data_IF_921932654584
#
_entry.id   IF_921932654584
#
_cell.length_a   1.000
_cell.length_b   1.000
_cell.length_c   1.000
_cell.angle_alpha   90.00
_cell.angle_beta   90.00
_cell.angle_gamma   90.00
#
_symmetry.space_group_name_H-M   'P 1'
#
loop_
_entity.id
_entity.type
_entity.pdbx_description
1 polymer ?
#
# COMPACT_ATOMS: atom_id res chain seq x y z
N UNK A 1 -15.67 -1.67 -4.95
CA UNK A 1 -14.64 -1.28 -5.79
C UNK A 1 -13.51 -2.65 -5.16
N UNK A 2 -12.85 -3.20 -5.69
CA UNK A 2 -11.78 -3.59 -5.57
C UNK A 2 -10.54 -3.92 -5.64
N UNK A 3 -10.32 -2.65 -6.51
CA UNK A 3 -8.95 -2.54 -6.65
C UNK A 3 -8.82 -0.80 -6.71
N UNK A 4 -7.66 0.12 -6.39
CA UNK A 4 -7.85 1.30 -6.24
C UNK A 4 -6.06 1.81 -6.70
N UNK A 5 -5.85 2.71 -7.26
CA UNK A 5 -4.50 3.19 -7.56
C UNK A 5 -4.54 4.63 -7.10
N UNK A 6 -3.85 5.56 -5.98
CA UNK A 6 -3.29 6.36 -5.46
C UNK A 6 -2.26 6.75 -6.02
N UNK A 7 -1.54 7.87 -6.29
CA UNK A 7 -0.79 8.54 -6.57
C UNK A 7 -0.30 9.68 -5.82
N UNK A 8 0.66 9.39 -4.93
CA UNK A 8 1.13 10.25 -3.59
C UNK A 8 1.98 11.93 -5.04
N UNK A 9 1.57 13.02 -4.69
CA UNK A 9 1.94 13.71 -5.56
C UNK A 9 3.27 14.14 -5.60
N UNK A 10 3.66 14.42 -4.39
CA UNK A 10 5.46 14.65 -4.14
C UNK A 10 6.24 13.94 -4.50
N UNK A 11 6.58 12.68 -4.33
CA UNK A 11 7.03 11.35 -4.71
C UNK A 11 6.57 10.92 -6.27
N UNK A 12 5.19 10.62 -6.78
CA UNK A 12 5.10 10.16 -7.77
C UNK A 12 5.23 8.98 -7.94
N UNK A 13 4.91 8.36 -6.15
CA UNK A 13 4.64 6.92 -5.64
C UNK A 13 3.47 6.30 -5.88
N UNK A 14 3.51 5.61 -6.52
CA UNK A 14 1.82 4.64 -6.61
C UNK A 14 1.97 3.44 -5.91
N UNK A 15 0.80 3.78 -5.03
CA UNK A 15 -0.21 2.57 -3.58
C UNK A 15 -1.58 2.36 -4.53
N UNK A 16 -0.95 0.53 -4.97
CA UNK A 16 -2.03 0.18 -5.06
C UNK A 16 -3.14 -0.94 -4.34
N UNK A 17 -3.94 -0.59 -4.46
CA UNK A 17 -4.88 -1.18 -3.32
C UNK A 17 -6.09 -2.71 -4.42
N UNK A 18 -5.79 -3.72 -3.65
CA UNK A 18 -6.39 -4.75 -4.20
C UNK A 18 -7.27 -5.54 -3.36
N UNK A 19 -8.44 -5.95 -3.09
CA UNK A 19 -9.57 -6.78 -2.51
C UNK A 19 -9.00 -8.10 -2.97
N UNK A 20 -8.92 -9.08 -2.33
CA UNK A 20 -8.95 -10.60 -2.77
C UNK A 20 -9.35 -11.44 -1.71
N UNK A 21 -9.23 -12.92 -1.82
CA UNK A 21 -9.13 -13.33 -0.96
C UNK A 21 -8.04 -14.52 -0.66
N UNK A 22 -7.54 -15.16 0.97
CA UNK A 22 -6.75 -15.88 1.12
C UNK A 22 -6.98 -17.23 0.82
N UNK A 23 -6.04 -18.35 0.95
CA UNK A 23 -5.89 -19.55 0.71
C UNK A 23 -6.91 -20.31 1.71
N UNK A 24 -7.20 -19.54 2.55
CA UNK A 24 -8.52 -19.94 4.04
C UNK A 24 -9.18 -19.87 3.43
N UNK A 25 -9.90 -18.42 2.15
CA UNK A 25 -10.83 -18.06 2.18
C UNK A 25 -11.40 -16.68 2.75
N UNK A 26 -10.66 -15.75 3.34
CA UNK A 26 -10.89 -14.86 4.69
C UNK A 26 -10.92 -13.56 3.15
N UNK A 27 -11.21 -12.76 3.56
CA UNK A 27 -11.27 -11.21 2.87
C UNK A 27 -10.12 -10.61 3.02
N UNK A 28 -9.48 -10.14 2.14
CA UNK A 28 -7.90 -9.68 2.34
C UNK A 28 -8.01 -8.04 1.86
N UNK A 29 -7.77 -7.09 2.39
CA UNK A 29 -7.02 -6.28 1.20
C UNK A 29 -5.18 -6.09 1.17
N UNK A 30 -5.02 -6.33 -0.18
CA UNK A 30 -3.31 -5.92 -0.21
C UNK A 30 -3.19 -4.11 -0.64
N UNK A 31 -2.05 -3.69 0.24
CA UNK A 31 -1.93 -2.73 -0.11
C UNK A 31 -0.24 -2.98 -0.77
N UNK A 32 -0.23 -2.74 -2.30
CA UNK A 32 1.61 -2.18 -2.39
C UNK A 32 1.82 -0.83 -2.92
N UNK A 33 3.20 -1.14 -2.83
CA UNK A 33 3.76 0.28 -3.71
C UNK A 33 5.29 -0.40 -4.20
N UNK A 34 5.89 0.05 -5.14
CA UNK A 34 7.32 0.29 -5.95
C UNK A 34 7.90 1.12 -6.05
N UNK A 35 8.83 0.94 -5.45
CA UNK A 35 10.42 1.97 -5.34
C UNK A 35 11.52 1.63 -5.70
N UNK A 36 12.08 2.17 -6.45
CA UNK A 36 13.66 2.54 -5.86
C UNK A 36 14.77 2.93 -5.06
N UNK A 37 15.31 2.43 -4.66
CA UNK A 37 15.79 2.34 -3.61
C UNK A 37 17.40 3.39 -3.67
N UNK A 38 18.21 3.84 -2.64
CA UNK A 38 19.73 4.46 -3.31
C UNK A 38 20.84 3.93 -3.50
N UNK A 39 20.36 2.64 -4.28
CA UNK A 39 20.99 1.89 -4.70
C UNK A 39 20.92 1.56 -5.82
N UNK A 40 19.72 2.33 -6.17
CA UNK A 40 19.12 1.83 -7.67
C UNK A 40 18.12 0.58 -7.26
N UNK A 41 17.97 -0.31 -6.52
CA UNK A 41 17.09 -1.61 -6.50
C UNK A 41 15.85 -0.74 -6.65
N UNK A 42 15.02 -1.92 -7.18
CA UNK A 42 13.37 -1.77 -7.31
C UNK A 42 12.85 -3.06 -5.86
N UNK A 43 12.42 -2.03 -4.76
CA UNK A 43 11.88 -2.42 -3.85
C UNK A 43 10.49 -2.67 -3.78
N UNK A 44 9.60 -3.76 -3.76
CA UNK A 44 8.35 -3.85 -3.32
C UNK A 44 8.34 -3.79 -1.81
N UNK A 45 7.42 -3.03 -1.45
CA UNK A 45 6.78 -2.93 -0.36
C UNK A 45 4.98 -3.43 -0.23
N UNK A 46 4.64 -4.15 0.84
CA UNK A 46 3.25 -4.89 0.93
C UNK A 46 2.74 -5.20 2.46
N UNK A 47 1.70 -4.41 2.47
CA UNK A 47 0.96 -4.69 3.71
C UNK A 47 -0.32 -5.29 3.31
N UNK A 48 -0.63 -6.86 4.51
CA UNK A 48 -1.93 -7.21 4.23
C UNK A 48 -3.19 -7.43 5.27
N UNK A 49 -4.23 -6.33 4.90
CA UNK A 49 -5.26 -6.31 6.57
C UNK A 49 -6.52 -7.23 6.15
N UNK A 50 -6.65 -8.40 6.64
CA UNK A 50 -7.93 -8.93 7.14
C UNK A 50 -9.04 -8.44 7.12
N UNK A 51 -10.22 -8.81 6.70
CA UNK A 51 -11.58 -8.21 6.94
C UNK A 51 -12.65 -9.55 6.99
N UNK A 52 -13.20 -9.53 8.21
CA UNK A 52 -14.68 -10.23 8.87
C UNK A 52 -15.64 -10.38 7.27
N UNK A 53 -15.32 -9.56 6.60
CA UNK A 53 -16.44 -9.70 4.97
C UNK A 53 -16.06 -8.51 3.74
N UNK A 54 -16.54 -9.20 2.68
CA UNK A 54 -16.58 -8.64 1.10
C UNK A 54 -16.46 -7.09 1.52
N UNK A 55 -18.03 -6.83 2.03
CA UNK A 55 -18.48 -5.48 2.20
C UNK A 55 -17.55 -4.29 2.97
N UNK A 56 -16.67 -5.00 4.38
CA UNK A 56 -16.04 -4.43 4.92
C UNK A 56 -14.97 -4.03 4.42
N UNK A 57 -14.21 -4.99 3.66
CA UNK A 57 -13.22 -4.77 2.66
C UNK A 57 -13.34 -3.95 1.75
N UNK A 58 -14.47 -3.93 0.64
CA UNK A 58 -14.68 -2.87 -0.24
C UNK A 58 -15.00 -1.60 0.06
N UNK A 59 -15.39 -1.55 1.33
CA UNK A 59 -14.99 -0.07 2.05
C UNK A 59 -14.27 0.11 2.09
N UNK A 60 -13.45 -0.17 3.08
CA UNK A 60 -12.14 0.11 3.22
C UNK A 60 -11.62 0.39 2.19
N UNK A 61 -10.97 -0.36 0.47
CA UNK A 61 -10.78 0.17 -0.35
C UNK A 61 -11.20 1.35 -1.21
N UNK A 62 -12.71 1.66 -0.84
CA UNK A 62 -13.26 2.90 -1.00
C UNK A 62 -12.83 4.09 -0.43
N UNK A 63 -12.79 3.84 0.67
CA UNK A 63 -12.58 4.83 1.87
C UNK A 63 -10.97 5.78 1.63
N UNK A 64 -10.23 4.19 1.53
CA UNK A 64 -8.63 4.34 1.48
C UNK A 64 -7.95 6.09 0.97
N UNK A 65 -7.44 6.57 1.59
CA UNK A 65 -7.22 8.16 1.74
C UNK A 65 -5.76 8.15 1.39
N UNK A 66 -5.47 9.60 0.44
CA UNK A 66 -4.20 9.88 0.54
C UNK A 66 -3.02 9.89 1.53
N UNK A 67 -3.81 10.06 2.54
CA UNK A 67 -3.33 10.20 3.82
C UNK A 67 -2.83 8.63 4.61
N UNK A 68 -3.86 7.81 4.50
CA UNK A 68 -3.36 6.72 4.79
C UNK A 68 -2.26 5.98 3.45
N UNK A 69 -2.04 6.33 2.45
CA UNK A 69 -1.25 5.98 1.61
C UNK A 69 0.01 6.59 1.76
N UNK A 70 0.13 7.55 2.46
CA UNK A 70 1.72 8.57 3.19
C UNK A 70 1.69 7.29 4.59
N UNK A 71 0.71 7.12 5.39
CA UNK A 71 1.23 6.75 6.93
C UNK A 71 2.05 5.32 6.40
N UNK A 72 1.35 4.64 5.43
CA UNK A 72 1.30 3.14 4.71
C UNK A 72 2.87 3.22 4.37
N UNK A 73 3.46 4.28 3.53
CA UNK A 73 4.63 4.25 3.15
C UNK A 73 5.68 4.40 4.33
N UNK A 74 5.20 5.44 5.03
CA UNK A 74 6.24 5.95 6.31
C UNK A 74 6.28 4.41 6.88
N UNK A 75 5.37 3.91 7.58
CA UNK A 75 5.36 2.60 8.46
C UNK A 75 6.31 1.36 7.82
N UNK A 76 6.09 1.13 5.98
CA UNK A 76 7.07 0.27 5.83
C UNK A 76 8.58 0.69 5.76
N UNK A 77 8.68 2.12 5.29
CA UNK A 77 10.01 2.41 5.10
C UNK A 77 10.76 2.55 6.47
N UNK A 78 9.70 3.04 7.90
CA UNK A 78 10.68 2.53 9.25
C UNK A 78 10.63 1.00 9.33
N UNK A 79 9.98 0.34 9.69
CA UNK A 79 10.19 -1.26 9.98
C UNK A 79 11.38 -2.24 9.25
N UNK A 80 11.27 -1.78 7.65
CA UNK A 80 12.40 -2.44 6.64
C UNK A 80 13.81 -1.39 6.85
N UNK A 81 13.69 -0.48 7.47
CA UNK A 81 15.22 0.55 7.97
C UNK A 81 15.54 0.99 6.66
N UNK A 82 14.38 1.11 5.56
CA UNK A 82 14.68 1.87 3.94
C UNK A 82 14.89 3.37 4.04
N UNK A 83 15.81 3.05 3.31
CA UNK A 83 16.15 4.91 2.92
C UNK A 83 15.83 5.30 1.79
N UNK A 84 14.89 5.74 0.95
CA UNK A 84 14.32 6.51 -0.62
C UNK A 84 15.78 7.55 -0.64
N UNK A 85 16.13 7.28 -1.33
CA UNK A 85 16.80 8.60 -2.67
C UNK A 85 15.64 10.00 -2.64
N UNK A 86 16.58 10.94 -1.83
CA UNK A 86 15.91 12.18 -1.52
C UNK A 86 14.70 12.94 -2.10
N UNK A 87 13.71 12.10 -2.37
CA UNK A 87 12.40 12.81 -2.32
C UNK A 87 11.35 13.30 -1.34
N UNK A 88 11.56 14.21 -1.27
CA UNK A 88 10.29 15.01 0.17
C UNK A 88 9.32 14.33 0.44
N UNK A 89 8.74 13.27 0.96
CA UNK A 89 7.55 12.67 1.69
C UNK A 89 6.81 14.33 1.92
#
# INVERSE_FOLDING_TARGET
MNFKILTLPKSKTQICLHRDRSEENQEIVRITTFLIDTNGQELMLETVGQFADAGSARRFVFDYSEESAKRFLEECLQEDRISLVSTQL
#
